data_IF_490671711314
#
_entry.id   IF_490671711314
#
_cell.length_a   1.000
_cell.length_b   1.000
_cell.length_c   1.000
_cell.angle_alpha   90.00
_cell.angle_beta   90.00
_cell.angle_gamma   90.00
#
_symmetry.space_group_name_H-M   'P 1'
#
loop_
_entity.id
_entity.type
_entity.pdbx_description
1 polymer ?
#
# COMPACT_ATOMS: atom_id res chain seq x y z
N UNK A 1 -5.76 13.76 11.74
CA UNK A 1 -4.52 14.61 11.16
C UNK A 1 -4.27 13.90 9.79
N UNK A 2 -4.47 14.17 8.46
CA UNK A 2 -4.64 13.40 7.20
C UNK A 2 -3.11 13.49 6.61
N UNK A 3 -2.61 13.52 7.44
CA UNK A 3 -0.83 13.72 7.31
C UNK A 3 -0.39 12.36 6.21
N UNK A 4 -0.66 11.56 6.69
CA UNK A 4 0.24 9.77 6.29
C UNK A 4 -0.44 8.95 4.94
N UNK A 5 -1.35 9.75 4.50
CA UNK A 5 -2.42 9.28 3.44
C UNK A 5 -1.26 8.67 2.01
N UNK A 6 -0.96 10.06 1.29
CA UNK A 6 -0.31 10.01 0.17
C UNK A 6 1.37 8.98 0.43
N UNK A 7 2.00 9.33 1.68
CA UNK A 7 3.09 8.13 2.28
C UNK A 7 2.76 7.22 2.30
N UNK A 8 1.69 6.61 2.65
CA UNK A 8 0.92 5.41 2.79
C UNK A 8 0.79 4.47 1.48
N UNK A 9 0.09 5.24 0.64
CA UNK A 9 -0.34 5.03 -0.52
C UNK A 9 0.89 4.72 -1.96
N UNK A 10 1.92 5.54 -1.61
CA UNK A 10 2.84 4.90 -2.13
C UNK A 10 3.89 3.90 -1.86
N UNK A 11 3.34 3.31 -0.62
CA UNK A 11 4.28 2.78 -0.07
C UNK A 11 3.40 1.43 -0.42
N UNK A 12 1.99 1.07 -0.46
CA UNK A 12 0.71 -0.09 -0.50
C UNK A 12 1.25 -0.21 -2.14
N UNK A 13 1.13 0.80 -3.24
CA UNK A 13 1.36 0.81 -4.48
C UNK A 13 2.72 0.21 -5.10
N UNK A 14 3.45 0.08 -4.40
CA UNK A 14 5.08 -0.59 -4.76
C UNK A 14 4.64 -1.84 -4.18
N UNK A 15 3.48 -2.87 -3.96
CA UNK A 15 3.54 -4.42 -3.76
C UNK A 15 2.34 -4.18 -5.00
N UNK A 16 1.43 -3.77 -5.82
CA UNK A 16 0.39 -3.60 -6.26
C UNK A 16 0.74 -3.52 -7.89
N UNK A 17 0.00 -4.49 -8.90
CA UNK A 17 0.45 -4.80 -10.26
C UNK A 17 0.18 -4.11 -11.06
N UNK A 18 0.08 -4.50 -12.48
CA UNK A 18 -0.41 -4.09 -13.39
C UNK A 18 -2.00 -4.31 -13.74
N UNK A 19 -2.35 -4.51 -15.07
CA UNK A 19 -3.50 -4.73 -15.77
C UNK A 19 -3.42 -6.52 -14.85
N UNK A 20 -4.96 -6.69 -14.41
CA UNK A 20 -5.72 -8.39 -14.84
C UNK A 20 -7.18 -8.41 -15.23
N UNK A 21 -7.76 -9.38 -15.65
CA UNK A 21 -8.64 -9.58 -15.98
C UNK A 21 -9.25 -11.23 -16.08
N UNK A 22 -9.26 -12.02 -15.36
CA UNK A 22 -9.37 -13.41 -15.52
C UNK A 22 -10.75 -13.87 -15.25
N UNK A 23 -11.45 -14.45 -16.39
CA UNK A 23 -12.81 -14.75 -16.18
C UNK A 23 -13.09 -15.92 -15.11
N UNK A 24 -12.46 -16.27 -14.25
CA UNK A 24 -12.94 -17.48 -13.37
C UNK A 24 -12.64 -16.64 -12.15
N UNK A 25 -12.69 -15.28 -12.13
CA UNK A 25 -12.21 -14.59 -11.14
C UNK A 25 -13.45 -13.95 -10.73
N UNK A 26 -14.12 -13.78 -9.86
CA UNK A 26 -15.14 -13.17 -9.28
C UNK A 26 -14.88 -11.73 -9.22
N UNK A 27 -13.67 -11.20 -8.76
CA UNK A 27 -13.28 -9.76 -8.68
C UNK A 27 -13.20 -8.76 -10.41
N UNK A 28 -13.30 -9.52 -11.31
CA UNK A 28 -13.34 -9.29 -12.92
C UNK A 28 -12.07 -8.03 -12.90
N UNK A 29 -12.50 -7.27 -14.03
CA UNK A 29 -10.94 -6.27 -14.47
C UNK A 29 -10.25 -5.70 -13.50
N UNK A 30 -9.27 -5.77 -13.43
CA UNK A 30 -8.51 -4.83 -12.37
C UNK A 30 -7.00 -4.20 -12.77
N UNK A 31 -7.13 -2.93 -12.45
CA UNK A 31 -5.82 -2.00 -12.37
C UNK A 31 -5.58 -1.25 -11.50
N UNK A 32 -4.11 -1.97 -11.09
CA UNK A 32 -3.09 -1.07 -9.87
C UNK A 32 -4.01 -1.37 -8.41
N UNK A 33 -4.90 -2.44 -8.62
CA UNK A 33 -5.55 -2.88 -7.05
C UNK A 33 -6.81 -2.41 -7.21
N UNK A 34 -6.98 -1.92 -8.40
CA UNK A 34 -8.47 -1.47 -8.31
C UNK A 34 -9.54 -1.77 -9.10
N UNK A 35 -10.44 -2.89 -8.85
CA UNK A 35 -11.04 -3.05 -9.39
C UNK A 35 -12.77 -2.54 -10.15
N UNK A 36 -12.85 -2.87 -11.24
CA UNK A 36 -13.96 -2.44 -12.02
C UNK A 36 -15.21 -1.79 -11.35
N UNK A 37 -15.57 -2.52 -10.39
CA UNK A 37 -16.92 -2.45 -9.34
C UNK A 37 -16.45 -1.34 -8.80
N UNK A 38 -15.03 -1.31 -7.84
CA UNK A 38 -14.98 -0.10 -7.12
C UNK A 38 -14.35 1.11 -8.12
N UNK A 39 -13.80 1.16 -9.15
CA UNK A 39 -14.03 2.39 -9.93
C UNK A 39 -15.51 2.82 -10.39
N UNK A 40 -16.08 2.12 -10.89
CA UNK A 40 -17.49 2.76 -10.64
C UNK A 40 -18.01 2.92 -9.30
N UNK A 41 -17.84 2.39 -8.66
CA UNK A 41 -18.67 3.40 -7.58
C UNK A 41 -17.87 4.21 -6.66
N UNK A 42 -16.81 4.94 -6.89
CA UNK A 42 -16.20 5.74 -6.50
C UNK A 42 -15.90 6.51 -7.32
N UNK A 43 -15.27 6.46 -8.91
CA UNK A 43 -15.00 7.53 -9.97
C UNK A 43 -15.72 7.54 -10.53
N UNK A 44 -16.25 6.94 -11.76
CA UNK A 44 -16.90 6.88 -12.86
C UNK A 44 -17.66 5.68 -13.25
N UNK A 45 -19.76 5.37 -12.83
CA UNK A 45 -20.25 5.21 -12.65
C UNK A 45 -20.43 3.47 -13.80
N UNK A 46 -20.50 3.97 -14.75
CA UNK A 46 -21.06 3.63 -16.50
C UNK A 46 -19.35 3.40 -17.24
N UNK A 47 -18.04 3.06 -16.22
CA UNK A 47 -17.04 2.93 -16.82
C UNK A 47 -17.03 1.29 -17.03
N UNK A 48 -15.96 0.97 -18.35
CA UNK A 48 -15.79 0.03 -19.43
C UNK A 48 -14.35 -0.18 -18.75
N UNK A 49 -13.73 -1.49 -18.97
CA UNK A 49 -13.09 -2.03 -18.83
C UNK A 49 -11.50 -1.09 -19.75
N UNK A 50 -11.87 -0.75 -20.72
CA UNK A 50 -10.97 0.70 -21.45
C UNK A 50 -10.58 1.76 -20.30
N UNK A 51 -11.67 2.06 -19.76
CA UNK A 51 -11.68 3.16 -19.05
C UNK A 51 -10.75 3.08 -17.80
N UNK A 52 -10.84 1.69 -17.00
CA UNK A 52 -10.42 1.13 -15.70
C UNK A 52 -8.71 1.10 -16.30
N UNK A 53 -8.30 0.68 -17.64
CA UNK A 53 -6.82 0.42 -18.26
C UNK A 53 -5.92 1.78 -18.45
N UNK A 54 -7.08 3.06 -18.61
CA UNK A 54 -6.31 4.19 -18.60
C UNK A 54 -6.53 4.66 -16.95
N UNK A 55 -6.84 4.54 -16.08
CA UNK A 55 -6.86 4.81 -14.64
C UNK A 55 -5.90 5.79 -13.97
N UNK A 56 -5.96 7.29 -14.02
CA UNK A 56 -4.97 7.99 -13.61
C UNK A 56 -4.95 8.22 -12.05
N UNK A 57 -3.48 8.31 -11.65
CA UNK A 57 -2.82 8.50 -10.33
C UNK A 57 -3.79 8.66 -9.10
N UNK A 58 -4.87 9.93 -9.99
CA UNK A 58 -5.56 10.17 -8.92
C UNK A 58 -6.69 10.05 -8.63
N UNK A 59 -7.05 8.70 -9.65
CA UNK A 59 -8.28 8.14 -9.82
C UNK A 59 -7.99 6.95 -8.71
N UNK A 60 -7.20 6.47 -9.14
CA UNK A 60 -6.63 5.42 -7.98
C UNK A 60 -6.27 6.10 -6.37
N UNK A 61 -5.81 6.87 -6.12
CA UNK A 61 -6.11 7.74 -4.82
C UNK A 61 -7.47 7.73 -4.68
N UNK A 62 -8.45 7.99 -5.36
CA UNK A 62 -9.74 8.50 -5.01
C UNK A 62 -10.52 6.94 -4.32
N UNK A 63 -10.17 6.08 -5.16
CA UNK A 63 -10.20 4.71 -4.70
C UNK A 63 -9.96 4.00 -3.21
N UNK A 64 -8.85 4.44 -3.67
CA UNK A 64 -7.61 3.67 -1.76
C UNK A 64 -8.48 4.45 -1.04
N UNK A 65 -8.14 5.82 -1.31
CA UNK A 65 -8.69 6.88 0.04
C UNK A 65 -10.39 6.66 0.59
N UNK A 66 -11.29 6.36 -0.52
CA UNK A 66 -12.72 5.85 0.48
C UNK A 66 -12.95 4.59 -0.02
N UNK A 67 -12.29 3.34 -0.34
CA UNK A 67 -13.05 2.09 -0.04
C UNK A 67 -12.24 1.57 1.40
N UNK A 68 -10.58 2.01 1.30
CA UNK A 68 -9.59 1.45 2.44
C UNK A 68 -9.19 2.25 3.84
N UNK A 69 -8.70 3.63 2.92
CA UNK A 69 -8.48 4.68 4.52
C UNK A 69 -9.79 5.10 5.29
N UNK A 70 -10.11 5.26 4.59
CA UNK A 70 -11.81 6.36 5.11
C UNK A 70 -12.40 5.05 6.14
N UNK A 71 -12.35 4.27 5.66
CA UNK A 71 -12.59 2.74 5.81
C UNK A 71 -11.90 2.03 7.28
N UNK A 72 -10.87 2.04 7.57
CA UNK A 72 -10.31 2.20 8.87
C UNK A 72 -10.43 3.36 9.52
N UNK A 73 -10.95 4.62 9.21
CA UNK A 73 -10.43 5.73 9.92
C UNK A 73 -8.53 5.74 9.62
N UNK A 74 -8.03 5.91 8.63
CA UNK A 74 -6.63 6.31 8.69
C UNK A 74 -6.31 7.98 9.21
N UNK A 75 -6.98 8.45 8.98
CA UNK A 75 -6.94 9.81 9.26
C UNK A 75 -6.85 10.41 10.54
N UNK A 76 -7.79 9.37 11.54
CA UNK A 76 -7.66 9.83 12.95
C UNK A 76 -6.34 8.31 13.61
N UNK A 77 -5.83 7.59 13.14
CA UNK A 77 -5.19 6.46 13.64
C UNK A 77 -4.09 7.40 13.95
N UNK A 78 -2.88 7.09 14.53
CA UNK A 78 -1.59 7.16 14.83
C UNK A 78 -0.58 7.03 14.06
N UNK A 79 0.69 7.94 13.70
CA UNK A 79 1.48 7.70 12.74
C UNK A 79 1.71 6.04 12.84
N UNK A 80 2.13 5.49 11.43
CA UNK A 80 2.59 4.22 11.64
C UNK A 80 1.70 3.10 11.95
N UNK A 81 0.05 3.16 12.48
CA UNK A 81 -0.89 2.21 13.09
C UNK A 81 -1.86 2.68 11.97
N UNK A 82 -1.82 3.58 11.07
CA UNK A 82 -2.50 4.13 10.17
C UNK A 82 -2.11 3.49 8.63
N UNK A 83 -0.67 3.34 8.57
CA UNK A 83 -0.79 2.63 7.41
C UNK A 83 -0.40 1.03 7.37
N UNK A 84 0.20 0.37 8.70
CA UNK A 84 -0.13 -0.76 9.25
C UNK A 84 -1.57 -1.44 9.04
N UNK A 85 -2.48 -0.84 9.75
CA UNK A 85 -3.85 -0.96 9.35
C UNK A 85 -4.47 -0.77 7.83
N UNK A 86 -3.87 0.33 7.19
CA UNK A 86 -4.48 0.39 5.78
C UNK A 86 -3.82 -0.77 4.68
N UNK A 87 -2.24 -0.99 4.51
CA UNK A 87 -1.63 -2.08 3.73
C UNK A 87 -2.52 -3.34 4.34
N UNK A 88 -2.92 -3.58 5.23
CA UNK A 88 -3.28 -4.70 5.97
C UNK A 88 -4.95 -4.76 5.43
N UNK A 89 -5.63 -3.56 5.36
CA UNK A 89 -7.15 -3.63 4.58
C UNK A 89 -6.77 -3.40 3.43
N UNK A 90 -6.43 -2.92 2.49
CA UNK A 90 -5.98 -3.30 0.83
C UNK A 90 -5.63 -4.99 0.72
N UNK A 91 -4.74 -5.46 1.73
CA UNK A 91 -4.56 -6.81 1.31
C UNK A 91 -5.47 -8.16 1.45
N UNK A 92 -6.45 -7.43 2.86
CA UNK A 92 -7.45 -8.74 3.49
C UNK A 92 -8.15 -8.31 3.68
N UNK A 93 -8.63 -6.98 3.08
CA UNK A 93 -9.85 -6.19 3.42
C UNK A 93 -10.64 -5.81 4.67
N UNK A 94 -10.95 -4.30 4.49
CA UNK A 94 -10.95 -3.17 5.94
C UNK A 94 -12.01 -3.73 7.27
N UNK A 95 -13.24 -4.38 7.38
CA UNK A 95 -13.50 -4.88 8.47
C UNK A 95 -12.35 -6.45 9.16
N UNK A 96 -11.59 -6.96 8.25
CA UNK A 96 -10.63 -8.07 8.97
C UNK A 96 -9.08 -6.90 9.74
N UNK A 97 -8.77 -6.32 8.96
CA UNK A 97 -8.08 -5.24 9.44
C UNK A 97 -8.41 -4.77 10.68
N UNK A 98 -9.58 -3.98 10.78
CA UNK A 98 -10.20 -3.07 11.83
C UNK A 98 -10.23 -4.13 12.97
N UNK A 99 -10.67 -5.22 12.85
CA UNK A 99 -11.09 -6.39 13.78
C UNK A 99 -10.01 -6.84 14.97
N UNK A 100 -8.84 -6.62 13.78
CA UNK A 100 -7.23 -7.36 14.46
C UNK A 100 -6.46 -6.19 14.74
N UNK A 101 -7.20 -5.18 14.65
CA UNK A 101 -6.83 -3.87 15.21
C UNK A 101 -7.20 -3.90 16.33
N UNK A 102 -8.42 -3.76 16.77
CA UNK A 102 -9.19 -3.90 17.90
C UNK A 102 -8.90 -5.01 18.93
N UNK A 103 -8.77 -6.69 18.54
CA UNK A 103 -8.02 -7.23 19.03
C UNK A 103 -6.79 -7.04 19.50
N UNK A 104 -5.64 -6.36 18.95
CA UNK A 104 -4.78 -5.92 19.25
C UNK A 104 -4.37 -5.22 20.72
N UNK A 105 -5.46 -4.17 20.64
CA UNK A 105 -5.55 -3.18 21.75
C UNK A 105 -6.87 -3.54 22.87
N UNK A 106 -7.53 -5.10 22.33
CA UNK A 106 -8.18 -5.29 23.49
C UNK A 106 -9.65 -4.55 23.39
N UNK A 107 -10.03 -3.51 22.41
CA UNK A 107 -11.53 -3.50 22.01
C UNK A 107 -12.27 -4.29 21.10
N UNK A 108 -13.36 -4.59 21.36
CA UNK A 108 -14.72 -4.92 21.20
C UNK A 108 -14.22 -5.32 19.74
N UNK A 109 -14.79 -6.43 18.76
CA UNK A 109 -14.34 -6.85 17.24
C UNK A 109 -15.34 -6.46 16.56
N UNK A 110 -15.76 -5.61 16.89
CA UNK A 110 -16.76 -5.42 15.71
C UNK A 110 -16.67 -5.10 14.30
N UNK A 111 -15.61 -4.86 13.43
CA UNK A 111 -14.86 -4.58 12.81
C UNK A 111 -15.04 -2.74 12.00
N UNK A 112 -15.60 -1.67 13.28
CA UNK A 112 -15.53 -0.68 13.42
C UNK A 112 -14.51 -0.14 14.22
N UNK A 113 -13.91 0.80 13.13
CA UNK A 113 -12.93 1.88 13.67
C UNK A 113 -13.57 3.20 14.33
N UNK A 114 -14.42 2.94 15.63
CA UNK A 114 -15.09 4.32 16.23
C UNK A 114 -14.34 5.02 17.56
N UNK A 115 -14.91 5.95 18.16
CA UNK A 115 -14.42 6.30 19.46
C UNK A 115 -13.62 5.81 20.36
N UNK A 116 -14.21 4.62 20.44
CA UNK A 116 -14.06 3.59 21.26
C UNK A 116 -12.25 2.86 20.97
N UNK A 117 -12.22 2.13 19.96
CA UNK A 117 -10.95 1.75 19.35
C UNK A 117 -9.98 2.53 19.31
N UNK A 118 -10.52 3.74 18.95
CA UNK A 118 -9.39 4.65 19.00
C UNK A 118 -8.62 5.51 20.44
N UNK A 119 -9.51 5.49 21.20
CA UNK A 119 -9.24 5.71 22.84
C UNK A 119 -8.25 4.12 22.93
N UNK A 120 -8.24 3.36 23.17
CA UNK A 120 -7.44 2.02 23.23
C UNK A 120 -5.92 1.97 22.62
N UNK A 121 -6.28 2.30 21.02
CA UNK A 121 -5.17 2.45 19.96
C UNK A 121 -4.15 3.47 20.39
N UNK A 122 -5.04 4.93 21.14
CA UNK A 122 -4.17 5.75 21.86
C UNK A 122 -3.97 6.01 23.12
N UNK A 123 -4.10 4.59 23.60
CA UNK A 123 -3.57 4.55 25.47
C UNK A 123 -2.28 3.23 25.61
N UNK A 124 -1.92 3.38 24.19
CA UNK A 124 -0.80 2.18 24.05
C UNK A 124 0.41 2.54 23.20
N UNK A 125 1.84 2.43 23.32
CA UNK A 125 2.76 2.94 22.46
C UNK A 125 2.31 2.55 20.78
N UNK A 126 2.81 3.13 20.03
CA UNK A 126 2.20 2.85 18.47
C UNK A 126 2.77 2.12 18.34
N UNK A 127 4.28 1.99 18.72
CA UNK A 127 5.39 1.11 18.38
C UNK A 127 4.78 -0.81 18.79
N UNK A 128 4.25 -0.96 19.78
CA UNK A 128 3.36 -1.89 20.24
C UNK A 128 2.55 -2.67 19.72
N UNK A 129 1.60 -1.72 19.26
CA UNK A 129 0.75 -1.53 18.61
C UNK A 129 0.84 -1.70 17.28
N UNK A 130 1.68 -1.44 16.54
CA UNK A 130 2.58 -2.14 15.15
C UNK A 130 3.26 -3.94 14.89
N UNK A 131 3.68 -3.94 16.32
CA UNK A 131 4.61 -5.37 16.20
C UNK A 131 3.75 -6.32 16.70
N UNK A 132 2.46 -5.93 17.36
CA UNK A 132 0.97 -7.28 17.73
C UNK A 132 0.53 -7.64 16.16
N UNK A 133 -0.25 -5.91 15.54
CA UNK A 133 -0.95 -6.45 14.54
C UNK A 133 0.05 -6.93 13.32
N UNK A 134 1.06 -6.70 13.35
CA UNK A 134 2.07 -7.48 12.26
C UNK A 134 2.24 -8.86 12.49
N UNK A 135 2.31 -9.53 13.54
CA UNK A 135 2.41 -10.52 13.81
C UNK A 135 1.40 -11.29 13.90
N UNK A 136 -0.16 -10.64 14.65
CA UNK A 136 -1.39 -11.35 14.59
C UNK A 136 -1.61 -11.63 12.87
N UNK A 137 -1.58 -10.97 11.96
CA UNK A 137 -1.38 -10.62 10.74
C UNK A 137 -0.70 -11.86 9.98
N UNK A 138 0.82 -12.04 10.36
CA UNK A 138 1.83 -13.24 9.88
C UNK A 138 1.16 -14.33 10.38
N UNK A 139 0.55 -14.59 11.31
CA UNK A 139 -0.26 -15.59 11.81
C UNK A 139 -1.32 -16.18 11.40
N UNK A 140 -2.13 -15.29 10.71
CA UNK A 140 -3.50 -15.26 10.09
C UNK A 140 -3.05 -15.90 8.46
N UNK A 141 -1.39 -14.87 8.01
CA UNK A 141 -1.61 -15.31 6.71
C UNK A 141 -0.86 -17.01 6.55
N UNK A 142 -0.24 -17.36 7.34
CA UNK A 142 0.05 -18.56 7.55
C UNK A 142 -0.53 -19.87 8.02
N UNK A 143 -1.87 -19.23 8.01
CA UNK A 143 -3.17 -20.91 7.88
C UNK A 143 -3.96 -20.58 6.72
N UNK A 144 -3.26 -19.76 5.88
CA UNK A 144 -3.95 -19.97 4.75
C UNK A 144 -3.78 -20.82 3.47
N UNK A 145 -4.62 -21.81 3.02
CA UNK A 145 -4.08 -23.19 1.94
C UNK A 145 -3.59 -22.91 1.21
N UNK A 146 -3.23 -21.48 0.68
CA UNK A 146 -2.52 -21.04 0.01
C UNK A 146 -0.82 -20.41 0.33
N UNK A 147 -0.91 -20.56 1.61
CA UNK A 147 0.36 -20.14 2.37
C UNK A 147 1.80 -20.60 1.69
N UNK A 148 1.59 -22.17 1.10
CA UNK A 148 2.94 -22.96 0.73
C UNK A 148 3.37 -22.14 -0.57
N UNK A 149 2.30 -21.53 -1.50
CA UNK A 149 2.79 -20.63 -2.52
C UNK A 149 3.53 -19.34 -2.35
N UNK A 150 2.68 -18.85 -1.64
CA UNK A 150 2.76 -17.44 -1.47
C UNK A 150 3.12 -16.73 -0.49
N UNK A 151 3.33 -17.31 0.91
CA UNK A 151 3.82 -17.28 2.18
C UNK A 151 4.88 -16.71 2.26
N UNK A 152 5.75 -16.74 1.43
CA UNK A 152 7.37 -15.91 1.13
C UNK A 152 7.22 -14.27 1.42
N UNK A 153 6.59 -14.24 0.55
CA UNK A 153 6.55 -13.06 -0.49
C UNK A 153 5.54 -12.26 0.38
N UNK A 154 4.35 -13.05 1.47
CA UNK A 154 3.49 -12.27 2.48
C UNK A 154 4.23 -12.21 3.68
N UNK A 155 5.21 -12.87 4.13
CA UNK A 155 6.36 -12.76 5.40
C UNK A 155 6.91 -11.18 4.51
N UNK A 156 7.82 -11.14 3.25
CA UNK A 156 8.40 -9.79 2.97
C UNK A 156 7.74 -8.63 3.32
N UNK A 157 5.99 -9.02 2.88
CA UNK A 157 5.79 -7.69 3.10
C UNK A 157 5.28 -7.28 4.29
N UNK A 158 4.96 -8.31 4.83
CA UNK A 158 4.80 -7.95 6.36
C UNK A 158 5.56 -7.37 7.84
N UNK A 159 6.47 -7.84 7.35
CA UNK A 159 8.00 -7.41 7.66
C UNK A 159 8.83 -6.02 6.78
N UNK A 160 8.10 -5.47 5.78
CA UNK A 160 8.19 -4.53 5.27
C UNK A 160 7.57 -3.30 5.44
N UNK A 161 6.36 -3.66 5.90
CA UNK A 161 5.23 -2.60 6.38
C UNK A 161 5.53 -2.78 8.12
N UNK A 162 5.96 -3.83 8.44
CA UNK A 162 6.15 -3.56 10.28
C UNK A 162 7.38 -2.83 10.12
N UNK A 163 8.11 -2.71 9.51
CA UNK A 163 9.46 -1.32 9.33
C UNK A 163 9.41 0.20 9.09
N UNK A 164 8.35 -0.16 7.78
CA UNK A 164 7.97 1.34 7.34
C UNK A 164 6.94 2.29 8.55
N UNK A 165 6.16 1.15 9.00
CA UNK A 165 5.06 1.94 10.16
C UNK A 165 6.20 2.08 11.36
N UNK A 166 6.96 1.65 11.83
CA UNK A 166 7.82 1.74 12.99
C UNK A 166 8.32 3.34 12.91
N UNK A 167 9.24 3.47 11.19
CA UNK A 167 9.52 4.65 10.89
C UNK A 167 8.81 5.79 11.26
N UNK A 168 7.57 5.50 10.83
CA UNK A 168 6.38 6.66 10.41
C UNK A 168 6.23 6.97 12.39
N UNK A 169 5.87 5.74 12.76
CA UNK A 169 5.41 5.94 14.40
C UNK A 169 6.63 6.33 15.12
N UNK A 170 7.99 6.72 14.68
CA UNK A 170 9.02 7.71 15.51
C UNK A 170 8.85 9.42 15.47
N UNK A 171 9.00 10.06 16.75
CA UNK A 171 8.76 11.32 16.80
C UNK A 171 9.67 12.24 15.72
N UNK A 172 9.24 12.57 14.66
CA UNK A 172 10.32 13.54 13.60
C UNK A 172 11.05 14.46 14.93
N UNK A 173 12.27 14.12 14.39
CA UNK A 173 13.43 15.00 15.62
C UNK A 173 12.47 16.02 15.26
N UNK A 174 12.83 17.39 16.01
CA UNK A 174 12.34 18.96 16.06
C UNK A 174 13.27 19.81 14.91
N UNK A 175 12.65 20.40 13.76
CA UNK A 175 13.28 21.10 12.82
C UNK A 175 14.62 21.86 13.64
N UNK A 176 16.10 21.23 13.01
CA UNK A 176 16.60 22.46 13.74
C UNK A 176 16.97 23.60 13.50
N UNK A 177 16.87 24.52 13.95
CA UNK A 177 17.08 25.76 13.98
C UNK A 177 17.95 26.24 13.26
N UNK A 178 17.16 26.72 12.20
CA UNK A 178 17.87 27.16 10.63
C UNK A 178 18.97 28.06 11.03
N UNK A 179 19.97 27.74 10.35
CA UNK A 179 21.36 29.06 10.66
C UNK A 179 21.08 29.88 9.32
N UNK A 180 20.26 30.51 9.47
CA UNK A 180 20.87 31.80 8.71
C UNK A 180 22.11 32.06 8.16
N UNK A 181 23.40 31.78 7.77
CA UNK A 181 24.90 31.72 6.99
C UNK A 181 24.21 32.77 5.60
N UNK A 182 24.08 33.96 5.89
CA UNK A 182 23.90 34.91 5.03
C UNK A 182 26.03 35.45 5.05
N UNK A 183 26.18 34.23 3.81
CA UNK A 183 27.92 34.65 3.47
C UNK A 183 27.66 34.87 2.21
N UNK A 184 27.99 35.88 1.42
CA UNK A 184 28.02 35.92 0.10
C UNK A 184 29.67 36.01 -0.81
N UNK A 185 30.07 35.54 -2.24
CA UNK A 185 30.40 35.86 -3.00
C UNK A 185 31.93 34.59 -3.20
N UNK A 186 32.30 34.48 -4.24
CA UNK A 186 31.98 34.61 -5.24
C UNK A 186 32.60 33.53 -6.69
N UNK A 187 32.32 33.79 -7.61
CA UNK A 187 32.40 32.58 -9.16
C UNK A 187 33.89 32.26 -9.22
N UNK A 188 34.13 31.54 -9.79
CA UNK A 188 35.13 31.36 -11.02
C UNK A 188 34.63 30.19 -12.15
N UNK A 189 35.03 31.00 -13.11
CA UNK A 189 34.78 30.25 -14.39
C UNK A 189 35.95 29.65 -14.89
N UNK A 190 35.60 28.80 -16.10
CA UNK A 190 36.40 27.28 -16.04
C UNK A 190 37.46 27.78 -17.40
N UNK A 191 38.47 26.38 -17.46
CA UNK A 191 39.48 26.29 -18.02
C UNK A 191 39.46 24.80 -18.90
N UNK A 192 39.50 24.49 -19.98
CA UNK A 192 39.06 23.33 -21.34
C UNK A 192 40.47 21.95 -21.24
N UNK A 193 40.27 21.11 -21.99
CA UNK A 193 40.74 20.04 -22.11
C UNK A 193 40.10 19.34 -23.08
N UNK A 194 41.02 18.55 -24.19
CA UNK A 194 40.55 18.34 -25.52
C UNK A 194 40.07 16.82 -25.70
N UNK A 195 39.40 16.56 -27.24
CA UNK A 195 38.48 16.24 -27.40
C UNK A 195 39.74 14.48 -27.52
N UNK A 196 38.67 13.62 -27.33
CA UNK A 196 39.01 12.20 -28.21
C UNK A 196 37.29 11.48 -29.23
N UNK A 197 37.65 11.63 -30.72
CA UNK A 197 37.12 10.74 -31.51
C UNK A 197 36.10 9.48 -31.23
N UNK A 198 35.24 9.27 -32.12
CA UNK A 198 34.03 8.27 -31.96
C UNK A 198 34.32 6.71 -32.25
N UNK A 199 33.74 5.95 -31.66
CA UNK A 199 33.72 4.51 -31.95
C UNK A 199 32.26 3.47 -31.27
N UNK A 200 31.66 2.88 -32.05
CA UNK A 200 30.56 2.68 -33.03
C UNK A 200 29.27 1.92 -31.53
N UNK A 201 28.21 2.46 -32.65
CA UNK A 201 26.69 1.86 -31.67
C UNK A 201 26.87 0.47 -31.51
N UNK A 202 27.05 -0.69 -30.59
CA UNK A 202 26.21 -2.14 -30.54
C UNK A 202 24.67 -1.93 -31.05
N UNK A 203 24.72 -2.92 -32.00
CA UNK A 203 23.32 -3.08 -32.72
C UNK A 203 22.30 -3.84 -32.31
N UNK A 204 20.87 -2.97 -32.69
CA UNK A 204 19.81 -3.47 -32.12
C UNK A 204 19.38 -4.68 -32.13
N UNK A 205 19.56 -6.06 -31.24
CA UNK A 205 18.58 -6.99 -31.45
C UNK A 205 17.15 -7.36 -31.16
N UNK A 206 16.12 -7.69 -31.75
CA UNK A 206 14.55 -7.42 -31.26
C UNK A 206 14.59 -7.46 -30.09
N UNK A 207 14.57 -7.23 -29.34
CA UNK A 207 13.73 -6.63 -27.95
C UNK A 207 12.60 -7.57 -28.50
N UNK A 208 12.30 -9.11 -27.74
CA UNK A 208 11.40 -10.02 -28.33
C UNK A 208 9.67 -9.22 -26.86
N UNK A 209 8.89 -8.95 -26.86
CA UNK A 209 7.94 -8.41 -25.80
C UNK A 209 8.05 -8.99 -25.26
N UNK A 210 8.37 -7.72 -23.69
CA UNK A 210 8.25 -8.56 -22.14
C UNK A 210 7.24 -9.10 -22.37
N UNK A 211 7.67 -10.65 -21.82
CA UNK A 211 6.50 -11.45 -21.11
C UNK A 211 6.11 -10.59 -19.70
N UNK A 212 4.94 -10.43 -19.60
CA UNK A 212 4.15 -9.99 -18.47
C UNK A 212 4.26 -10.54 -17.18
N UNK A 213 5.12 -10.64 -16.42
CA UNK A 213 5.54 -11.23 -15.23
C UNK A 213 4.27 -10.87 -14.48
N UNK A 214 3.32 -11.28 -14.21
CA UNK A 214 2.08 -11.46 -13.57
C UNK A 214 2.44 -10.99 -12.05
N UNK A 215 2.24 -9.96 -11.31
CA UNK A 215 2.96 -9.71 -10.38
C UNK A 215 2.23 -10.76 -9.13
N UNK A 216 2.64 -11.25 -8.59
CA UNK A 216 2.32 -12.16 -7.48
C UNK A 216 0.82 -12.02 -6.48
N UNK A 217 0.75 -10.98 -6.22
CA UNK A 217 -0.34 -10.27 -5.22
C UNK A 217 -1.67 -9.83 -5.88
N UNK A 218 -1.59 -10.23 -7.58
CA UNK A 218 -3.00 -10.29 -7.95
C UNK A 218 -3.54 -11.47 -7.98
N UNK A 219 -3.13 -12.80 -8.02
CA UNK A 219 -3.64 -14.03 -7.57
C UNK A 219 -3.67 -14.34 -6.35
N UNK A 220 -3.55 -13.10 -5.38
CA UNK A 220 -3.97 -13.62 -4.17
C UNK A 220 -5.43 -12.47 -3.65
N UNK A 221 -5.25 -11.30 -4.23
CA UNK A 221 -6.58 -10.73 -4.17
C UNK A 221 -8.04 -11.20 -5.12
N UNK A 222 -7.26 -12.44 -6.06
CA UNK A 222 -8.56 -13.19 -6.18
C UNK A 222 -8.79 -14.42 -5.20
N UNK A 223 -7.89 -14.90 -4.42
CA UNK A 223 -8.07 -16.12 -4.05
C UNK A 223 -8.56 -15.39 -2.42
N UNK A 224 -8.23 -14.44 -2.10
CA UNK A 224 -8.50 -13.74 -0.86
C UNK A 224 -10.17 -13.71 -0.76
N UNK A 225 -10.33 -12.75 -1.51
CA UNK A 225 -12.11 -12.42 -1.80
C UNK A 225 -12.62 -13.39 -2.42
N UNK A 226 -12.27 -14.85 -3.22
CA UNK A 226 -13.23 -15.88 -3.25
C UNK A 226 -13.74 -16.53 -2.20
N UNK A 227 -12.58 -16.59 -0.78
CA UNK A 227 -12.96 -17.40 -0.27
C UNK A 227 -14.18 -16.82 1.15
N UNK A 228 -13.90 -14.97 1.19
CA UNK A 228 -14.35 -14.21 1.87
C UNK A 228 -16.18 -14.28 1.53
N UNK A 229 -16.26 -14.50 0.20
CA UNK A 229 -17.55 -14.36 -0.49
C UNK A 229 -18.71 -15.85 -0.01
N UNK A 230 -17.71 -16.90 0.21
CA UNK A 230 -18.42 -18.04 0.70
C UNK A 230 -19.12 -18.14 2.50
N UNK A 231 -18.73 -17.16 2.92
CA UNK A 231 -18.93 -17.32 4.38
C UNK A 231 -19.81 -15.94 4.90
N UNK A 232 -20.54 -15.89 4.30
CA UNK A 232 -22.10 -15.08 4.08
C UNK A 232 -22.93 -15.76 3.36
N UNK A 233 -22.96 -17.13 3.69
CA UNK A 233 -24.23 -17.87 3.57
C UNK A 233 -24.57 -18.67 5.15
#
# INVERSE_FOLDING_TARGET
MDRNFARALALVLKSEGGWSDNPADPGGATMKGVTLVNFRRYVKADASKADLREISGEQVATVYRRFYWDAVAGAELPGGVDYAVFDFAVNSGPGRAAKYLQAAVGAAQDGRIGPATLRAVGARPSGAVIDDLCDARLAFLRRLPTWPVFGKGWSDRVRSVRSQALLMSAPQPAPAPSSDSSGSRHPLEPSPAPGTTPSPAPSEAPIAPPVERLPFWHTLLQILKSILARSST
#
